data_IF_908916562612
#
_entry.id   IF_908916562612
#
_cell.length_a   1.000
_cell.length_b   1.000
_cell.length_c   1.000
_cell.angle_alpha   90.00
_cell.angle_beta   90.00
_cell.angle_gamma   90.00
#
_symmetry.space_group_name_H-M   'P 1'
#
loop_
_entity.id
_entity.type
_entity.pdbx_description
1 polymer ?
#
# COMPACT_ATOMS: atom_id res chain seq x y z
N UNK A 1 11.35 -7.52 -13.85
CA UNK A 1 9.99 -8.59 -13.44
C UNK A 1 9.08 -8.17 -12.89
N UNK A 2 7.70 -7.79 -13.52
CA UNK A 2 7.02 -7.61 -12.49
C UNK A 2 6.28 -8.20 -11.61
N UNK A 3 6.12 -8.01 -10.53
CA UNK A 3 5.51 -9.11 -9.44
C UNK A 3 3.85 -9.42 -9.62
N UNK A 4 3.60 -11.01 -9.76
CA UNK A 4 3.00 -11.28 -10.39
C UNK A 4 1.40 -11.04 -9.74
N UNK A 5 1.68 -10.64 -7.74
CA UNK A 5 1.22 -10.05 -7.16
C UNK A 5 0.24 -8.75 -7.67
N UNK A 6 0.27 -8.14 -8.34
CA UNK A 6 0.52 -6.59 -8.99
C UNK A 6 -0.32 -6.81 -9.60
N UNK A 7 -0.89 -7.41 -10.50
CA UNK A 7 -1.42 -8.15 -11.99
C UNK A 7 -2.90 -7.68 -11.43
N UNK A 8 -3.80 -7.19 -11.78
CA UNK A 8 -4.95 -7.08 -11.94
C UNK A 8 -6.06 -8.76 -12.63
N UNK A 9 -5.77 -9.32 -12.17
CA UNK A 9 -6.41 -10.50 -12.24
C UNK A 9 -7.92 -10.47 -12.26
N UNK A 10 -8.68 -10.91 -13.40
CA UNK A 10 -10.23 -10.58 -13.56
C UNK A 10 -10.75 -11.57 -13.09
N UNK A 11 -10.34 -12.82 -12.61
CA UNK A 11 -11.09 -13.42 -11.60
C UNK A 11 -11.64 -12.74 -10.35
N UNK A 12 -10.65 -12.08 -9.80
CA UNK A 12 -10.72 -11.30 -8.95
C UNK A 12 -11.81 -10.66 -8.82
N UNK A 13 -13.58 -11.01 -8.57
CA UNK A 13 -14.66 -10.42 -8.55
C UNK A 13 -15.07 -9.51 -7.26
N UNK A 14 -14.32 -9.70 -6.01
CA UNK A 14 -14.18 -9.07 -4.78
C UNK A 14 -13.74 -7.63 -4.73
N UNK A 15 -14.66 -6.72 -4.35
CA UNK A 15 -14.53 -5.63 -3.89
C UNK A 15 -12.87 -5.18 -2.87
N UNK A 16 -12.71 -6.18 -1.80
CA UNK A 16 -11.40 -6.38 -0.93
C UNK A 16 -10.76 -7.43 -1.67
N UNK A 17 -9.63 -6.58 -1.45
CA UNK A 17 -8.80 -7.69 -1.86
C UNK A 17 -7.20 -7.84 -0.59
N UNK A 18 -7.00 -9.04 -0.36
CA UNK A 18 -6.13 -9.14 0.74
C UNK A 18 -4.54 -9.73 -0.25
N UNK A 19 -3.50 -8.69 0.20
CA UNK A 19 -2.13 -9.56 -0.26
C UNK A 19 -1.68 -10.29 1.20
N UNK A 20 -0.79 -10.93 1.22
CA UNK A 20 -0.44 -11.42 2.43
C UNK A 20 0.54 -12.09 1.97
N UNK A 21 1.89 -11.91 2.85
CA UNK A 21 3.38 -12.80 2.69
C UNK A 21 3.39 -14.18 3.13
N UNK A 22 3.46 -15.22 2.55
CA UNK A 22 3.48 -16.67 2.83
C UNK A 22 4.65 -16.02 4.25
N UNK A 23 5.54 -15.81 4.64
CA UNK A 23 6.38 -15.54 5.77
C UNK A 23 5.32 -14.69 7.18
N UNK A 24 3.98 -14.19 6.74
CA UNK A 24 3.41 -13.63 7.88
C UNK A 24 2.83 -14.62 8.92
N UNK A 25 3.23 -14.14 9.73
CA UNK A 25 2.62 -15.01 11.41
C UNK A 25 0.97 -14.23 12.17
N UNK A 26 0.38 -13.65 11.37
CA UNK A 26 -0.80 -13.12 11.19
C UNK A 26 -2.03 -14.57 11.60
N UNK A 27 -2.80 -14.37 12.88
CA UNK A 27 -3.73 -14.88 12.88
C UNK A 27 -4.71 -14.66 12.43
N UNK A 28 -5.86 -15.66 12.17
CA UNK A 28 -7.38 -15.62 11.93
C UNK A 28 -8.48 -14.43 12.39
N UNK A 29 -7.83 -14.69 13.86
CA UNK A 29 -8.73 -12.95 14.67
C UNK A 29 -7.79 -11.68 14.10
N UNK A 30 -7.28 -11.45 13.75
CA UNK A 30 -6.46 -10.54 13.16
C UNK A 30 -6.92 -10.16 11.93
N UNK A 31 -6.87 -11.31 11.00
CA UNK A 31 -7.08 -10.80 9.55
C UNK A 31 -8.69 -10.57 9.44
N UNK A 32 -9.64 -11.33 10.10
CA UNK A 32 -11.00 -11.27 10.94
C UNK A 32 -11.02 -9.65 11.00
N UNK A 33 -10.22 -8.95 12.35
CA UNK A 33 -10.17 -7.67 12.58
C UNK A 33 -10.00 -6.61 11.73
N UNK A 34 -8.98 -6.90 10.73
CA UNK A 34 -8.17 -6.06 9.95
C UNK A 34 -9.51 -5.94 8.92
N UNK A 35 -9.77 -6.83 8.77
CA UNK A 35 -11.24 -6.76 6.99
C UNK A 35 -12.63 -6.43 7.88
N UNK A 36 -12.75 -6.12 9.23
CA UNK A 36 -13.79 -5.67 9.64
C UNK A 36 -13.54 -3.81 9.67
N UNK A 37 -12.10 -3.45 10.09
CA UNK A 37 -11.83 -2.07 9.68
C UNK A 37 -11.86 -1.86 8.25
N UNK A 38 -11.11 -2.72 7.35
CA UNK A 38 -11.35 -2.45 5.77
C UNK A 38 -12.98 -2.03 5.35
N UNK A 39 -14.39 -3.18 5.94
CA UNK A 39 -15.56 -2.82 5.70
C UNK A 39 -15.51 -1.64 5.85
N UNK A 40 -15.41 -0.70 6.52
CA UNK A 40 -15.39 0.59 7.72
C UNK A 40 -15.18 1.71 6.60
N UNK A 41 -13.66 1.49 5.88
CA UNK A 41 -13.27 2.49 5.29
C UNK A 41 -12.82 1.81 3.57
N UNK A 42 -13.63 1.53 3.44
CA UNK A 42 -13.07 0.59 1.87
C UNK A 42 -12.78 1.69 0.50
N UNK A 43 -12.52 2.39 1.02
CA UNK A 43 -11.50 3.18 0.05
C UNK A 43 -10.09 3.42 0.86
N UNK A 44 -9.78 3.07 1.54
CA UNK A 44 -8.00 3.27 2.57
C UNK A 44 -7.92 1.67 2.39
N UNK A 45 -6.68 1.95 2.28
CA UNK A 45 -5.45 0.55 2.45
C UNK A 45 -6.05 0.56 4.11
N UNK A 46 -5.58 -0.83 4.32
CA UNK A 46 -5.75 -1.51 5.66
C UNK A 46 -4.54 -2.36 6.02
N UNK A 47 -3.76 -2.28 6.54
CA UNK A 47 -2.36 -3.09 6.62
C UNK A 47 -1.58 -3.54 8.55
N UNK A 48 -1.06 -4.08 8.21
CA UNK A 48 -0.24 -4.20 9.66
C UNK A 48 1.73 -3.67 9.90
N UNK A 49 1.74 -3.41 8.19
CA UNK A 49 3.32 -3.47 8.02
C UNK A 49 3.54 -1.61 7.89
N UNK A 50 3.43 -0.80 8.87
CA UNK A 50 3.15 0.73 8.63
C UNK A 50 4.79 0.90 8.47
N UNK A 51 4.94 2.12 7.66
CA UNK A 51 6.41 2.79 7.29
C UNK A 51 6.05 4.25 7.11
N UNK A 52 6.98 4.97 7.00
CA UNK A 52 7.28 6.62 6.71
C UNK A 52 8.59 7.11 6.24
N UNK A 53 8.74 8.17 5.46
CA UNK A 53 8.99 8.80 4.52
C UNK A 53 9.22 10.05 5.34
N UNK A 54 10.92 9.98 5.13
CA UNK A 54 10.92 11.80 5.61
C UNK A 54 12.01 12.38 5.05
N UNK A 55 12.12 13.62 4.88
CA UNK A 55 12.89 14.85 3.91
C UNK A 55 14.26 14.55 4.68
N UNK A 56 15.43 14.45 4.52
CA UNK A 56 16.60 14.82 5.13
C UNK A 56 17.21 16.14 4.52
N UNK A 57 17.15 17.04 5.05
CA UNK A 57 17.27 18.59 4.73
C UNK A 57 19.05 18.53 4.43
N UNK A 58 19.99 17.71 4.96
CA UNK A 58 21.40 17.73 5.04
C UNK A 58 21.31 17.31 3.77
N UNK A 59 21.14 15.46 3.16
CA UNK A 59 21.27 15.21 2.07
C UNK A 59 20.49 15.80 0.97
N UNK A 60 19.36 16.85 0.77
CA UNK A 60 18.24 17.00 0.10
C UNK A 60 17.38 16.36 -0.59
N UNK A 61 17.50 15.36 0.19
CA UNK A 61 16.83 14.36 -0.55
C UNK A 61 15.99 13.66 0.15
N UNK A 62 14.72 12.44 -0.22
CA UNK A 62 13.97 11.98 0.56
C UNK A 62 13.90 10.40 0.74
N UNK A 63 13.83 10.11 2.14
CA UNK A 63 14.31 8.72 2.69
C UNK A 63 13.34 8.15 3.16
N UNK A 64 13.30 6.75 3.01
CA UNK A 64 12.26 5.37 3.77
C UNK A 64 13.03 5.03 5.18
N UNK A 65 11.75 5.36 5.86
CA UNK A 65 12.20 4.31 7.18
C UNK A 65 11.48 3.16 7.67
N UNK A 66 12.12 2.17 8.26
CA UNK A 66 11.03 0.95 9.05
C UNK A 66 10.81 1.42 10.54
N UNK A 67 11.92 2.44 10.69
CA UNK A 67 11.65 3.14 12.55
C UNK A 67 10.11 3.07 13.14
N UNK A 68 10.09 2.56 14.15
CA UNK A 68 8.97 2.36 14.67
C UNK A 68 8.53 4.10 15.17
N UNK A 69 7.97 4.63 14.45
CA UNK A 69 7.39 6.30 15.09
C UNK A 69 6.08 5.99 14.99
N UNK A 70 5.52 7.03 16.60
CA UNK A 70 4.26 7.47 16.01
C UNK A 70 3.60 7.96 14.61
N UNK A 71 4.13 7.79 13.55
CA UNK A 71 3.68 8.80 12.52
C UNK A 71 4.01 7.37 11.23
N UNK A 72 3.35 7.28 10.09
CA UNK A 72 3.28 6.65 9.46
C UNK A 72 2.59 7.25 8.17
N UNK A 73 2.96 6.99 6.69
CA UNK A 73 2.83 7.82 5.37
C UNK A 73 3.04 6.74 4.73
N UNK A 74 3.24 5.26 4.99
CA UNK A 74 3.29 4.20 4.10
C UNK A 74 2.38 3.00 4.18
N UNK A 75 2.11 1.94 3.74
CA UNK A 75 1.54 1.01 4.73
C UNK A 75 1.66 -0.38 2.99
N UNK A 76 2.68 -1.00 3.53
CA UNK A 76 2.99 -2.12 2.93
C UNK A 76 2.22 -2.99 2.39
N UNK A 77 2.17 -3.68 0.76
CA UNK A 77 0.98 -4.55 0.29
C UNK A 77 1.33 -5.84 1.04
N UNK A 78 1.89 -6.14 1.63
CA UNK A 78 2.62 -7.47 1.72
C UNK A 78 1.99 -8.13 3.06
N UNK A 79 0.94 -7.20 3.72
CA UNK A 79 -0.41 -7.88 5.08
C UNK A 79 -1.77 -6.53 5.03
N UNK A 80 -2.32 -6.56 3.62
CA UNK A 80 -2.77 -5.41 3.52
C UNK A 80 -4.07 -5.61 3.03
N UNK A 81 -5.17 -5.16 3.08
CA UNK A 81 -6.81 -5.60 2.74
C UNK A 81 -6.99 -4.27 1.91
N UNK A 82 -6.91 -4.15 0.83
CA UNK A 82 -7.08 -2.88 -0.06
C UNK A 82 -8.38 -3.43 -1.34
N UNK A 83 -8.95 -1.96 -1.59
CA UNK A 83 -9.98 -2.20 -3.06
C UNK A 83 -9.48 -2.42 -4.10
N UNK A 84 -9.69 -3.76 -4.87
CA UNK A 84 -9.53 -3.90 -6.16
C UNK A 84 -8.93 -2.80 -7.14
N UNK A 85 -9.75 -1.82 -7.07
CA UNK A 85 -9.39 -0.30 -8.32
C UNK A 85 -8.27 0.07 -8.04
N UNK A 86 -7.55 -0.06 -6.32
CA UNK A 86 -5.84 0.38 -6.64
C UNK A 86 -4.96 -0.15 -7.38
N UNK A 87 -5.45 -1.69 -7.40
CA UNK A 87 -4.54 -2.41 -8.32
C UNK A 87 -4.56 -1.76 -9.56
N UNK A 88 -5.96 -2.28 -10.41
CA UNK A 88 -6.52 -1.72 -11.30
C UNK A 88 -5.30 -0.49 -11.99
N UNK A 89 -5.70 0.95 -11.21
CA UNK A 89 -5.26 2.16 -11.26
C UNK A 89 -3.79 2.04 -11.30
N UNK A 90 -3.21 1.44 -10.43
CA UNK A 90 -1.74 1.08 -10.69
C UNK A 90 -1.12 0.65 -11.92
N UNK A 91 -1.85 -0.97 -12.24
CA UNK A 91 -1.14 -1.75 -13.73
C UNK A 91 -1.17 -0.61 -14.45
N UNK A 92 -2.98 0.40 -14.93
CA UNK A 92 -2.85 0.16 -15.90
C UNK A 92 -2.57 2.39 -15.98
N UNK A 93 -2.37 2.96 -15.11
CA UNK A 93 -1.74 4.01 -15.30
C UNK A 93 -0.17 3.88 -15.36
N UNK A 94 0.29 2.95 -14.31
CA UNK A 94 1.63 3.14 -14.15
C UNK A 94 2.58 1.93 -15.18
N UNK A 95 1.79 0.65 -15.08
CA UNK A 95 2.95 -0.27 -16.27
C UNK A 95 2.79 -0.06 -17.94
N UNK A 96 1.06 0.55 -17.72
CA UNK A 96 0.92 0.37 -19.78
C UNK A 96 0.54 1.47 -20.05
N UNK A 97 1.25 2.66 -19.38
CA UNK A 97 0.98 3.78 -19.95
C UNK A 97 2.30 4.89 -19.84
N UNK A 98 2.83 5.16 -20.84
CA UNK A 98 3.52 6.48 -20.96
C UNK A 98 2.97 7.88 -20.01
N UNK A 99 2.41 7.99 -19.11
CA UNK A 99 1.91 8.74 -18.34
C UNK A 99 2.92 9.62 -18.11
N UNK A 100 2.95 10.99 -17.93
CA UNK A 100 4.03 12.07 -17.29
C UNK A 100 4.50 11.44 -15.83
N UNK A 101 5.36 11.65 -15.19
CA UNK A 101 5.94 11.83 -13.76
C UNK A 101 5.26 12.64 -12.96
N UNK A 102 4.59 13.88 -13.56
CA UNK A 102 4.23 14.97 -12.78
C UNK A 102 2.74 14.48 -11.79
N UNK A 103 2.28 14.04 -11.63
CA UNK A 103 1.02 13.19 -10.65
C UNK A 103 1.36 12.26 -10.13
N UNK A 104 1.58 11.51 -10.03
CA UNK A 104 1.98 10.12 -9.02
C UNK A 104 3.60 9.86 -9.16
N UNK A 105 4.07 10.11 -7.57
CA UNK A 105 5.31 9.60 -7.30
C UNK A 105 4.92 8.01 -7.07
N UNK A 106 4.94 7.08 -7.36
CA UNK A 106 4.58 5.48 -7.10
C UNK A 106 5.96 5.68 -6.64
N UNK A 107 6.83 5.57 -5.45
CA UNK A 107 7.74 4.94 -4.74
C UNK A 107 8.39 3.48 -4.87
N UNK A 108 8.35 2.88 -5.69
CA UNK A 108 8.78 1.74 -6.08
C UNK A 108 9.95 1.01 -5.99
N UNK A 109 10.38 1.04 -4.48
CA UNK A 109 11.56 0.05 -3.90
C UNK A 109 11.71 -1.37 -3.90
N UNK A 110 12.96 -1.60 -4.37
CA UNK A 110 12.82 -3.30 -4.77
C UNK A 110 11.95 -4.18 -4.82
N UNK A 111 11.26 -3.55 -6.10
CA UNK A 111 9.73 -4.45 -6.43
C UNK A 111 9.20 -5.28 -5.21
N UNK A 112 8.84 -4.21 -4.17
CA UNK A 112 8.04 -4.70 -3.47
C UNK A 112 7.35 -2.97 -3.37
N UNK A 113 5.79 -2.68 -3.91
CA UNK A 113 4.91 -1.91 -4.15
C UNK A 113 5.30 -1.27 -2.49
N UNK A 114 5.54 -0.23 -2.29
CA UNK A 114 5.43 1.03 -1.38
C UNK A 114 4.75 1.90 -2.28
N UNK A 115 3.05 1.96 -1.60
CA UNK A 115 2.27 3.21 -2.42
C UNK A 115 2.02 4.49 -1.57
N UNK A 116 2.70 5.09 -1.53
CA UNK A 116 1.92 6.73 -1.78
C UNK A 116 1.24 7.28 -1.21
N UNK A 117 2.24 8.31 0.04
CA UNK A 117 1.18 9.48 0.48
C UNK A 117 1.67 10.25 -0.36
N UNK A 118 0.94 11.27 -0.63
CA UNK A 118 1.03 12.44 -1.78
C UNK A 118 -0.10 13.60 -1.48
N UNK A 119 0.30 14.54 -0.29
CA UNK A 119 -0.24 16.36 -0.72
C UNK A 119 -1.73 16.63 -0.97
N UNK A 120 -2.32 16.05 -1.75
CA UNK A 120 -3.90 16.70 -1.63
C UNK A 120 -4.65 14.92 -1.36
N UNK A 121 -5.10 14.53 -0.75
CA UNK A 121 -6.20 14.48 -0.31
C UNK A 121 -7.39 13.28 -0.75
N UNK A 122 -7.28 12.62 0.54
CA UNK A 122 -8.69 11.18 0.20
C UNK A 122 -8.21 9.56 0.86
N UNK A 123 -6.49 9.52 0.04
CA UNK A 123 -6.18 7.77 0.52
C UNK A 123 -5.64 7.74 2.34
N UNK A 124 -6.63 7.62 2.58
CA UNK A 124 -5.87 7.77 4.00
C UNK A 124 -5.63 6.48 4.68
N UNK A 125 -4.52 6.12 5.06
CA UNK A 125 -4.04 5.21 5.84
C UNK A 125 -4.54 4.18 7.04
N UNK A 126 -4.55 3.64 7.49
CA UNK A 126 -4.54 2.58 9.24
C UNK A 126 -3.95 1.75 8.88
N UNK A 127 -2.62 1.85 10.51
CA UNK A 127 -2.03 0.96 10.27
C UNK A 127 -2.59 0.55 11.29
N UNK A 128 -2.47 -1.26 11.88
CA UNK A 128 -2.96 -1.68 12.82
C UNK A 128 -1.93 -2.60 13.41
N UNK A 129 -1.19 -1.41 14.23
CA UNK A 129 0.38 -1.77 15.14
C UNK A 129 -0.33 -2.49 16.46
N UNK A 130 0.01 -3.73 16.59
CA UNK A 130 0.09 -3.73 18.24
C UNK A 130 0.94 -3.66 18.94
#
# INVERSE_FOLDING_TARGET
TINAKLYPYEMIETDAVLNLDPESNLCAEELDFAFMVWRSFPHRIIGFNARDHYYDELQSNWFYTSKWTNQYSIILLDSAFYHRYIIFNYYYHYVNLYVQPLLMCVVVVNLQILFVVFYTSHIIIVSLQS
#
